data_IF_383668385919
#
_entry.id   IF_383668385919
#
_cell.length_a   1.000
_cell.length_b   1.000
_cell.length_c   1.000
_cell.angle_alpha   90.00
_cell.angle_beta   90.00
_cell.angle_gamma   90.00
#
_symmetry.space_group_name_H-M   'P 1'
#
loop_
_entity.id
_entity.type
_entity.pdbx_description
1 polymer ?
#
# COMPACT_ATOMS: atom_id res chain seq x y z
N UNK A 1 -21.31 4.91 -16.26
CA UNK A 1 -20.85 4.47 -14.94
C UNK A 1 -20.49 2.93 -14.23
N UNK A 2 -19.08 2.98 -13.67
CA UNK A 2 -18.44 1.72 -13.05
C UNK A 2 -19.12 1.06 -12.17
N UNK A 3 -19.53 -0.22 -12.51
CA UNK A 3 -19.68 -1.13 -11.49
C UNK A 3 -18.42 -1.50 -10.66
N UNK A 4 -18.81 -1.32 -9.11
CA UNK A 4 -17.88 -1.76 -8.09
C UNK A 4 -18.11 -3.49 -7.65
N UNK A 5 -17.27 -4.06 -7.88
CA UNK A 5 -17.01 -5.73 -7.57
C UNK A 5 -17.25 -5.93 -6.35
N UNK A 6 -18.42 -6.28 -5.59
CA UNK A 6 -18.78 -6.34 -4.26
C UNK A 6 -18.52 -8.02 -3.47
N UNK A 7 -17.66 -8.05 -2.55
CA UNK A 7 -16.72 -9.46 -2.18
C UNK A 7 -17.46 -10.55 -2.59
N UNK A 8 -19.14 -10.92 -2.84
CA UNK A 8 -19.93 -12.24 -2.88
C UNK A 8 -19.19 -12.87 -4.50
N UNK A 9 -18.78 -12.47 -5.18
CA UNK A 9 -18.20 -12.51 -6.62
C UNK A 9 -16.28 -12.87 -6.94
N UNK A 10 -15.58 -12.18 -5.49
CA UNK A 10 -14.76 -12.51 -5.81
C UNK A 10 -14.01 -14.03 -4.94
N UNK A 11 -13.33 -14.66 -5.78
CA UNK A 11 -13.42 -15.87 -4.96
C UNK A 11 -11.94 -15.89 -4.71
N UNK A 12 -11.35 -17.08 -3.96
CA UNK A 12 -10.04 -16.99 -3.76
C UNK A 12 -9.10 -17.27 -4.67
N UNK A 13 -9.15 -17.73 -5.91
CA UNK A 13 -8.69 -17.80 -7.15
C UNK A 13 -8.27 -16.42 -8.12
N UNK A 14 -9.08 -15.55 -7.60
CA UNK A 14 -9.32 -14.05 -8.08
C UNK A 14 -7.92 -13.51 -7.71
N UNK A 15 -8.27 -13.43 -6.37
CA UNK A 15 -7.51 -12.64 -4.98
C UNK A 15 -6.08 -13.18 -5.09
N UNK A 16 -5.86 -14.70 -5.85
CA UNK A 16 -4.30 -14.97 -6.05
C UNK A 16 -4.07 -14.41 -7.10
N UNK A 17 -4.91 -14.46 -8.32
CA UNK A 17 -4.17 -14.15 -9.51
C UNK A 17 -3.77 -12.42 -9.53
N UNK A 18 -4.51 -11.90 -8.30
CA UNK A 18 -3.97 -10.51 -8.31
C UNK A 18 -2.80 -10.25 -7.34
N UNK A 19 -2.48 -11.45 -6.59
CA UNK A 19 -1.35 -11.40 -6.00
C UNK A 19 0.15 -11.98 -6.37
N UNK A 20 -0.33 -12.99 -7.22
CA UNK A 20 0.32 -13.35 -8.20
C UNK A 20 1.12 -12.42 -9.53
N UNK A 21 0.00 -11.63 -10.06
CA UNK A 21 0.01 -10.64 -11.27
C UNK A 21 0.47 -9.12 -10.59
N UNK A 22 0.11 -8.91 -9.93
CA UNK A 22 0.51 -7.35 -9.63
C UNK A 22 1.61 -7.55 -7.99
N UNK A 23 1.62 -7.85 -6.90
CA UNK A 23 2.34 -8.68 -5.88
C UNK A 23 3.44 -8.57 -6.33
N UNK A 24 3.39 -10.45 -6.76
CA UNK A 24 4.55 -11.07 -7.26
C UNK A 24 5.68 -10.80 -7.98
N UNK A 25 4.68 -10.00 -8.89
CA UNK A 25 5.52 -9.40 -10.38
C UNK A 25 6.34 -8.00 -9.93
N UNK A 26 5.68 -7.35 -8.90
CA UNK A 26 6.45 -5.93 -8.51
C UNK A 26 6.00 -4.82 -9.36
N UNK A 27 4.59 -4.77 -9.43
CA UNK A 27 4.07 -3.81 -10.46
C UNK A 27 3.55 -2.43 -9.75
N UNK A 28 2.96 -3.58 -8.55
CA UNK A 28 2.67 -2.51 -7.25
C UNK A 28 3.84 -1.07 -6.89
N UNK A 29 5.28 -2.24 -6.64
CA UNK A 29 6.37 -1.43 -6.42
C UNK A 29 7.32 -0.07 -7.33
N UNK A 30 6.96 -1.03 -8.55
CA UNK A 30 7.12 -0.03 -9.76
C UNK A 30 6.23 1.06 -10.01
N UNK A 31 4.63 0.72 -9.82
CA UNK A 31 3.90 2.18 -9.92
C UNK A 31 4.19 2.98 -8.64
N UNK A 32 4.73 2.39 -7.59
CA UNK A 32 5.15 3.17 -6.10
C UNK A 32 6.19 4.75 -6.27
N UNK A 33 7.11 3.89 -7.16
CA UNK A 33 8.56 4.50 -7.36
C UNK A 33 8.29 5.30 -8.41
N UNK A 34 7.38 5.11 -9.56
CA UNK A 34 6.70 6.22 -10.19
C UNK A 34 5.84 7.37 -9.72
N UNK A 35 5.14 7.06 -8.48
CA UNK A 35 4.62 8.21 -7.93
C UNK A 35 5.52 8.87 -6.88
N UNK A 36 6.80 8.16 -6.38
CA UNK A 36 7.57 8.94 -5.77
C UNK A 36 8.38 9.58 -6.54
N UNK A 37 8.39 9.66 -7.34
CA UNK A 37 9.41 10.59 -8.42
C UNK A 37 8.97 11.44 -9.12
N UNK A 38 7.58 11.71 -9.24
CA UNK A 38 6.85 12.34 -9.61
C UNK A 38 6.51 13.51 -8.21
N UNK A 39 6.74 12.93 -7.15
CA UNK A 39 6.42 13.53 -6.29
C UNK A 39 7.61 14.64 -5.80
N UNK A 40 8.97 13.67 -5.88
CA UNK A 40 10.15 14.41 -5.55
C UNK A 40 10.42 15.48 -6.78
N UNK A 41 10.17 15.32 -8.13
CA UNK A 41 9.82 16.67 -9.61
C UNK A 41 8.96 17.40 -9.06
N UNK A 42 8.15 17.12 -8.15
CA UNK A 42 7.30 18.69 -7.78
C UNK A 42 7.55 19.27 -6.08
N UNK A 43 8.93 18.95 -5.58
CA UNK A 43 9.47 19.42 -4.87
C UNK A 43 9.03 18.90 -3.60
N UNK A 44 7.76 17.86 -3.10
CA UNK A 44 7.58 17.20 -2.10
C UNK A 44 8.42 16.71 -1.16
N UNK A 45 8.37 16.83 -0.35
CA UNK A 45 9.73 16.32 0.82
C UNK A 45 9.59 14.62 1.54
N UNK A 46 7.86 14.65 1.60
CA UNK A 46 7.69 13.41 2.26
C UNK A 46 6.49 12.72 1.76
N UNK A 47 6.21 11.33 1.94
CA UNK A 47 5.60 10.62 1.24
C UNK A 47 4.55 9.72 2.70
N UNK A 48 3.80 9.62 2.66
CA UNK A 48 2.04 9.44 3.62
C UNK A 48 1.77 7.93 2.80
N UNK A 49 1.59 6.82 3.67
CA UNK A 49 0.67 5.93 3.12
C UNK A 49 0.34 5.55 4.46
N UNK A 50 -1.02 4.93 3.85
CA UNK A 50 -1.55 3.68 5.00
C UNK A 50 -2.00 2.61 4.39
N UNK A 51 -2.27 1.88 5.69
CA UNK A 51 -2.65 0.04 5.22
C UNK A 51 -3.67 -0.12 6.15
N UNK A 52 -4.63 -1.18 6.15
CA UNK A 52 -4.76 -1.81 7.37
C UNK A 52 -4.64 -3.24 7.28
N UNK A 53 -3.69 -3.36 6.33
CA UNK A 53 -3.23 -5.05 6.54
C UNK A 53 -1.92 -4.72 7.03
N UNK A 54 -0.91 -5.59 8.21
CA UNK A 54 -0.38 -6.01 9.09
C UNK A 54 1.49 -6.37 8.12
N UNK A 55 0.93 -7.29 7.19
CA UNK A 55 1.65 -7.59 6.27
C UNK A 55 2.06 -6.94 4.93
N UNK A 56 1.53 -5.73 4.59
CA UNK A 56 1.75 -5.01 3.66
C UNK A 56 2.65 -3.72 4.58
N UNK A 57 1.72 -3.30 5.74
CA UNK A 57 2.72 -2.45 6.50
C UNK A 57 4.14 -2.62 7.27
N UNK A 58 4.44 -4.27 7.29
CA UNK A 58 5.72 -4.75 7.14
C UNK A 58 5.96 -4.81 5.90
N UNK A 59 5.70 -4.78 4.67
CA UNK A 59 6.65 -4.41 2.92
C UNK A 59 6.73 -3.06 3.31
N UNK A 60 6.04 -2.02 3.36
CA UNK A 60 6.59 -0.48 3.46
C UNK A 60 7.67 -0.31 3.99
N UNK A 61 7.76 -1.06 5.33
CA UNK A 61 8.90 -0.91 6.04
C UNK A 61 10.50 -1.28 5.31
N UNK A 62 10.20 -2.56 5.58
CA UNK A 62 11.14 -2.77 4.26
C UNK A 62 11.78 -2.09 3.06
N UNK A 63 11.14 -1.17 2.71
CA UNK A 63 11.60 -0.25 1.73
C UNK A 63 11.53 0.98 2.22
N UNK A 64 11.56 1.87 3.11
CA UNK A 64 11.94 2.53 3.84
C UNK A 64 10.53 3.79 4.51
N UNK A 65 9.50 3.17 4.70
CA UNK A 65 8.73 3.67 5.03
C UNK A 65 8.74 3.89 6.78
N UNK A 66 8.83 4.44 7.47
CA UNK A 66 8.61 4.43 9.50
C UNK A 66 6.90 4.61 9.60
N UNK A 67 6.66 3.75 10.05
CA UNK A 67 5.73 4.05 11.00
C UNK A 67 5.31 4.65 11.88
N UNK A 68 4.49 5.88 12.07
CA UNK A 68 4.12 7.22 12.54
C UNK A 68 2.80 7.06 13.56
N UNK A 69 2.35 6.01 13.11
CA UNK A 69 0.98 5.57 13.98
C UNK A 69 0.34 4.37 13.60
N UNK A 70 -0.18 3.78 14.49
CA UNK A 70 -0.58 2.28 14.62
C UNK A 70 -1.82 2.14 15.40
N UNK A 71 -2.83 2.10 15.02
CA UNK A 71 -4.35 1.62 15.81
C UNK A 71 -4.60 0.27 15.35
N UNK A 72 -4.45 -0.24 16.72
CA UNK A 72 -4.89 -1.46 16.93
C UNK A 72 -6.71 -1.84 16.90
N UNK A 73 -7.36 -2.99 15.99
CA UNK A 73 -8.66 -2.78 16.14
C UNK A 73 -9.46 -2.05 15.54
N UNK A 74 -8.70 -1.00 14.24
CA UNK A 74 -9.18 0.20 13.91
C UNK A 74 -10.34 0.22 13.75
N UNK A 75 -10.83 -0.76 13.04
CA UNK A 75 -12.35 -1.30 11.92
C UNK A 75 -12.36 -2.94 12.54
N UNK A 76 -13.24 -3.53 12.92
CA UNK A 76 -13.25 -4.75 12.72
C UNK A 76 -11.87 -5.28 13.46
N UNK A 77 -11.53 -6.67 12.84
CA UNK A 77 -10.17 -7.39 13.17
C UNK A 77 -9.42 -6.64 12.47
N UNK A 78 -9.61 -5.30 11.73
CA UNK A 78 -7.91 -4.66 10.92
C UNK A 78 -7.30 -3.54 11.94
N UNK A 79 -5.89 -3.62 11.98
CA UNK A 79 -5.05 -2.73 12.30
C UNK A 79 -5.22 -1.17 11.54
N UNK A 80 -5.08 -0.18 11.41
CA UNK A 80 -4.38 1.05 10.79
C UNK A 80 -2.91 0.96 11.07
N UNK A 81 -2.31 1.16 10.12
CA UNK A 81 -0.88 1.55 9.84
C UNK A 81 -0.83 2.58 8.89
N UNK A 82 0.35 3.79 9.76
CA UNK A 82 0.45 4.70 9.02
C UNK A 82 1.86 5.05 8.86
N UNK A 83 2.37 5.19 7.99
CA UNK A 83 3.82 5.43 7.46
C UNK A 83 4.22 6.17 6.71
N UNK A 84 5.30 6.81 6.93
CA UNK A 84 5.84 8.21 6.47
C UNK A 84 7.28 7.60 5.48
N UNK A 85 7.85 8.10 4.65
CA UNK A 85 9.13 8.64 4.21
C UNK A 85 9.31 9.37 3.70
N UNK A 86 10.66 9.43 4.21
CA UNK A 86 11.06 11.34 3.33
C UNK A 86 11.92 10.81 2.26
N UNK A 87 11.14 11.73 1.22
CA UNK A 87 11.46 11.50 -0.34
C UNK A 87 12.83 12.09 -0.56
N UNK A 88 13.16 13.00 -0.01
CA UNK A 88 14.03 13.73 -0.13
C UNK A 88 15.12 12.97 0.90
N UNK A 89 16.09 12.49 -0.29
CA UNK A 89 17.37 11.94 0.41
C UNK A 89 18.86 12.71 -0.39
#
# INVERSE_FOLDING_TARGET
>A
MRKWITDDNLDSSFLQAIRDGVIDTGLGAEALHKLEALALERGWVDSIIETLDDGVAGWYQRIGYVLIAHIPRYCGPWNRHILLRSLAG
#
